data_IF_121191473478
#
_entry.id   IF_121191473478
#
_cell.length_a   1.000
_cell.length_b   1.000
_cell.length_c   1.000
_cell.angle_alpha   90.00
_cell.angle_beta   90.00
_cell.angle_gamma   90.00
#
_symmetry.space_group_name_H-M   'P 1'
#
loop_
_entity.id
_entity.type
_entity.pdbx_description
1 polymer ?
#
# COMPACT_ATOMS: atom_id res chain seq x y z
N UNK A 1 -28.84 -21.15 21.77
CA UNK A 1 -27.49 -19.85 21.95
C UNK A 1 -27.24 -18.82 21.47
N UNK A 2 -27.95 -17.78 21.18
CA UNK A 2 -28.14 -17.34 20.15
C UNK A 2 -26.87 -16.29 20.04
N UNK A 3 -26.02 -16.62 19.18
CA UNK A 3 -24.72 -15.57 18.66
C UNK A 3 -25.40 -14.17 18.17
N UNK A 4 -24.63 -13.30 19.39
CA UNK A 4 -25.08 -11.93 19.53
C UNK A 4 -24.22 -11.41 18.08
N UNK A 5 -25.01 -10.87 17.26
CA UNK A 5 -25.02 -9.66 15.81
C UNK A 5 -24.00 -8.87 16.40
N UNK A 6 -23.05 -8.85 16.13
CA UNK A 6 -22.52 -7.57 16.71
C UNK A 6 -22.18 -6.68 15.06
N UNK A 7 -22.54 -5.86 15.83
CA UNK A 7 -22.71 -4.65 14.99
C UNK A 7 -21.65 -4.61 14.13
N UNK A 8 -22.14 -4.39 12.35
CA UNK A 8 -20.59 -3.93 11.43
C UNK A 8 -20.18 -2.73 11.73
N UNK A 9 -21.14 -1.71 12.75
CA UNK A 9 -21.38 -0.60 12.98
C UNK A 9 -20.01 0.33 13.53
N UNK A 10 -19.27 -0.17 14.07
CA UNK A 10 -18.20 0.28 15.00
C UNK A 10 -16.86 -0.05 14.58
N UNK A 11 -16.65 -0.74 13.70
CA UNK A 11 -15.41 -1.00 12.78
C UNK A 11 -14.59 0.55 13.00
N UNK A 12 -13.25 0.96 13.47
CA UNK A 12 -12.48 2.06 13.36
C UNK A 12 -11.77 1.87 12.27
N UNK A 13 -11.55 3.37 11.22
CA UNK A 13 -11.34 3.11 9.92
C UNK A 13 -9.78 3.86 9.92
N UNK A 14 -8.90 3.92 9.42
CA UNK A 14 -7.50 4.31 9.06
C UNK A 14 -8.36 5.45 7.76
N UNK A 15 -8.34 6.63 7.98
CA UNK A 15 -8.88 7.84 7.30
C UNK A 15 -7.57 7.90 5.83
N UNK A 16 -7.54 8.28 4.77
CA UNK A 16 -6.19 8.47 4.05
C UNK A 16 -6.25 9.93 3.82
N UNK A 17 -7.46 10.58 3.86
CA UNK A 17 -7.77 12.15 3.63
C UNK A 17 -7.29 12.78 2.56
N UNK A 18 -7.29 11.63 1.34
CA UNK A 18 -7.33 11.57 -0.12
C UNK A 18 -8.36 12.13 -0.52
N UNK A 19 -8.94 13.04 -1.29
CA UNK A 19 -9.84 13.95 -2.01
C UNK A 19 -10.71 12.73 -2.85
N UNK A 20 -11.89 12.70 -2.35
CA UNK A 20 -13.08 11.67 -3.00
C UNK A 20 -12.46 10.44 -2.92
N UNK A 21 -11.40 9.78 -2.03
CA UNK A 21 -11.13 7.69 -1.99
C UNK A 21 -11.89 7.49 -0.98
N UNK A 22 -12.16 8.14 0.05
CA UNK A 22 -12.58 7.78 1.66
C UNK A 22 -13.59 7.50 1.22
N UNK A 23 -14.73 8.09 0.60
CA UNK A 23 -15.89 7.57 0.35
C UNK A 23 -16.35 6.22 -0.69
N UNK A 24 -15.61 5.96 -1.11
CA UNK A 24 -15.08 4.98 -2.28
C UNK A 24 -15.12 3.45 -1.45
N UNK A 25 -14.61 3.69 0.66
CA UNK A 25 -14.69 2.90 0.99
C UNK A 25 -15.11 2.70 2.44
N UNK A 26 -16.44 3.46 2.64
CA UNK A 26 -16.93 3.89 3.70
C UNK A 26 -16.33 4.50 4.71
N UNK A 27 -15.62 5.45 3.92
CA UNK A 27 -14.80 6.86 5.32
C UNK A 27 -13.32 6.51 5.89
N UNK A 28 -12.74 5.27 5.04
CA UNK A 28 -11.28 4.91 5.11
C UNK A 28 -11.31 3.64 5.33
N UNK A 29 -9.76 2.96 4.78
CA UNK A 29 -9.67 1.86 5.30
C UNK A 29 -9.68 0.90 6.76
N UNK A 30 -10.45 -0.31 6.62
CA UNK A 30 -10.31 -0.65 7.90
C UNK A 30 -9.44 -0.90 8.55
N UNK A 31 -9.00 -0.29 10.05
CA UNK A 31 -7.95 0.01 10.85
C UNK A 31 -7.05 -1.70 10.69
N UNK A 32 -5.94 -1.41 10.99
CA UNK A 32 -5.10 -2.93 10.72
C UNK A 32 -5.22 -3.85 9.78
N UNK A 33 -5.70 -3.02 8.64
CA UNK A 33 -6.11 -4.07 7.34
C UNK A 33 -4.80 -4.15 6.25
N UNK A 34 -4.61 -5.12 5.41
CA UNK A 34 -3.64 -4.82 4.40
C UNK A 34 -3.90 -4.61 3.47
N UNK A 35 -3.88 -3.70 2.50
CA UNK A 35 -4.21 -3.21 1.54
C UNK A 35 -3.29 -3.12 0.33
N UNK A 36 -3.43 -3.94 -0.57
CA UNK A 36 -3.00 -4.06 -1.86
C UNK A 36 -2.74 -2.85 -3.06
N UNK A 37 -2.02 -1.97 -3.41
CA UNK A 37 -1.88 -1.48 -4.58
C UNK A 37 -0.98 -2.03 -5.84
N UNK A 38 -2.16 -1.83 -6.58
CA UNK A 38 -2.11 -2.58 -7.81
C UNK A 38 -1.84 -1.58 -9.06
N UNK A 39 -1.12 -1.91 -9.82
CA UNK A 39 -0.84 -1.05 -11.48
C UNK A 39 0.14 -1.16 -12.13
N UNK A 40 0.08 -0.71 -13.14
CA UNK A 40 1.48 -0.67 -14.01
C UNK A 40 2.40 0.69 -13.48
N UNK A 41 3.39 0.62 -13.90
CA UNK A 41 4.38 1.88 -13.54
C UNK A 41 3.52 3.57 -14.36
N UNK A 42 3.82 4.13 -12.99
CA UNK A 42 3.45 5.61 -13.65
C UNK A 42 2.06 5.87 -12.92
N UNK A 43 1.02 5.29 -12.73
CA UNK A 43 -0.19 5.24 -12.41
C UNK A 43 -0.47 6.03 -11.45
N UNK A 44 0.24 5.96 -10.50
CA UNK A 44 0.35 6.97 -9.04
C UNK A 44 0.17 6.35 -7.83
N UNK A 45 0.69 4.96 -7.51
CA UNK A 45 0.48 3.98 -6.53
C UNK A 45 1.47 4.67 -5.24
N UNK A 46 3.03 5.10 -5.46
CA UNK A 46 3.94 5.86 -4.74
C UNK A 46 3.35 6.72 -4.29
N UNK A 47 2.63 8.17 -5.03
CA UNK A 47 2.12 9.07 -4.92
C UNK A 47 0.98 8.95 -3.50
N UNK A 48 -0.07 7.88 -4.13
CA UNK A 48 -1.18 8.21 -2.82
C UNK A 48 -0.53 7.42 -1.66
N UNK A 49 0.54 6.05 -1.79
CA UNK A 49 1.00 6.27 -0.33
C UNK A 49 1.73 6.90 0.22
N UNK A 50 2.40 7.68 -0.46
CA UNK A 50 3.25 9.01 0.29
C UNK A 50 2.22 10.09 0.85
N UNK A 51 0.50 10.65 0.23
CA UNK A 51 -0.33 11.09 0.68
C UNK A 51 -1.09 10.46 2.09
N UNK A 52 -0.98 8.92 1.73
CA UNK A 52 -1.73 8.11 3.27
C UNK A 52 -1.19 8.01 3.81
N UNK A 53 0.16 8.34 4.02
CA UNK A 53 1.51 8.20 5.46
C UNK A 53 1.54 9.48 5.65
N UNK A 54 1.67 10.73 4.87
CA UNK A 54 1.85 12.03 4.98
C UNK A 54 0.07 12.36 6.02
N UNK A 55 -0.59 12.54 5.26
CA UNK A 55 -1.89 12.76 5.92
C UNK A 55 -2.25 12.04 7.17
N UNK A 56 -1.71 10.86 7.90
CA UNK A 56 -2.18 10.14 9.28
C UNK A 56 -1.32 10.66 9.69
N UNK A 57 -0.34 10.73 9.82
CA UNK A 57 0.44 12.28 10.52
C UNK A 57 0.01 12.97 10.71
N UNK A 58 0.00 14.41 9.63
CA UNK A 58 -0.47 15.41 9.61
C UNK A 58 -2.22 16.04 10.35
N UNK A 59 -3.06 14.53 9.98
CA UNK A 59 -4.60 14.94 10.32
C UNK A 59 -4.86 14.14 11.55
N UNK A 60 -3.95 13.01 11.86
CA UNK A 60 -4.99 12.06 12.59
C UNK A 60 -3.51 11.72 13.90
N UNK A 61 -2.52 12.63 13.67
CA UNK A 61 -1.64 12.42 14.61
C UNK A 61 -0.49 10.82 14.66
N UNK A 62 -0.57 9.97 13.87
CA UNK A 62 -0.86 8.21 13.50
C UNK A 62 0.48 8.49 13.24
N UNK A 63 1.36 7.37 13.57
CA UNK A 63 2.86 7.47 13.48
C UNK A 63 3.05 6.40 11.61
N UNK A 64 3.67 6.86 11.17
CA UNK A 64 3.71 6.08 9.53
C UNK A 64 5.22 5.58 9.40
N UNK A 65 5.52 4.38 9.14
CA UNK A 65 6.56 4.12 8.34
C UNK A 65 6.43 3.76 6.91
N UNK A 66 7.94 4.16 6.40
CA UNK A 66 7.65 4.01 4.59
C UNK A 66 8.53 3.08 4.31
N UNK A 67 8.63 1.57 4.14
CA UNK A 67 9.72 1.18 3.74
C UNK A 67 9.85 1.08 2.08
N UNK A 68 11.43 1.77 1.60
CA UNK A 68 11.44 1.60 0.29
C UNK A 68 12.49 0.40 0.15
N UNK A 69 12.10 -0.16 -1.16
CA UNK A 69 13.33 -0.84 -1.82
C UNK A 69 13.45 -0.49 -3.10
N UNK A 70 13.11 0.68 -3.72
CA UNK A 70 13.55 1.00 -5.25
C UNK A 70 14.11 2.11 -5.28
N UNK A 71 13.89 3.25 -4.36
CA UNK A 71 13.94 4.62 -4.56
C UNK A 71 14.73 5.29 -3.09
N UNK A 72 15.88 5.56 -3.11
CA UNK A 72 15.88 6.37 -2.52
C UNK A 72 14.95 7.00 -1.13
N UNK A 73 15.53 7.85 0.34
CA UNK A 73 14.64 8.59 1.14
C UNK A 73 14.78 9.36 0.36
N UNK A 74 15.78 10.04 0.03
CA UNK A 74 15.67 11.54 -0.57
C UNK A 74 15.00 11.53 -1.92
N UNK A 75 14.69 10.63 -2.96
CA UNK A 75 13.71 10.85 -3.88
C UNK A 75 12.56 11.04 -3.07
N UNK A 76 12.20 10.10 -2.62
CA UNK A 76 10.61 10.31 -1.80
C UNK A 76 10.44 11.33 -1.30
N UNK A 77 11.59 12.23 -0.57
CA UNK A 77 11.20 13.30 0.01
C UNK A 77 11.15 14.21 -1.20
N UNK A 78 11.86 14.32 -1.61
CA UNK A 78 11.87 15.26 -3.35
C UNK A 78 10.39 15.14 -4.17
N UNK A 79 9.98 13.71 -3.89
CA UNK A 79 8.78 13.57 -5.12
C UNK A 79 7.96 13.95 -4.24
N UNK A 80 7.30 13.64 -2.79
CA UNK A 80 6.52 14.38 -1.72
C UNK A 80 5.94 15.75 -1.85
N UNK A 81 7.70 16.64 -1.62
CA UNK A 81 7.67 18.07 -1.82
C UNK A 81 6.88 18.44 -2.78
N UNK A 82 7.26 18.04 -4.27
CA UNK A 82 5.98 18.67 -5.38
C UNK A 82 5.03 18.55 -5.12
N UNK A 83 4.10 17.92 -4.34
CA UNK A 83 2.76 17.92 -4.08
C UNK A 83 2.56 18.51 -2.56
N UNK A 84 3.44 19.33 -2.05
CA UNK A 84 3.46 20.32 -0.43
C UNK A 84 3.49 18.98 0.43
N UNK A 85 3.53 17.79 0.41
CA UNK A 85 3.80 17.00 1.56
C UNK A 85 5.39 17.17 2.29
N UNK A 86 5.43 18.28 3.35
CA UNK A 86 6.74 18.31 3.55
C UNK A 86 7.11 16.86 4.91
N UNK A 87 7.34 16.02 4.46
CA UNK A 87 7.53 14.64 4.97
C UNK A 87 8.98 15.12 6.10
N UNK A 88 10.12 15.75 5.95
CA UNK A 88 11.17 16.19 6.73
C UNK A 88 10.71 16.58 7.92
N UNK A 89 9.38 17.56 8.02
CA UNK A 89 8.74 17.97 8.99
C UNK A 89 8.15 17.01 10.29
N UNK A 90 7.46 16.35 9.52
CA UNK A 90 6.84 14.96 10.41
C UNK A 90 7.79 13.85 10.61
N UNK A 91 9.30 13.88 10.37
CA UNK A 91 10.05 13.17 10.16
C UNK A 91 11.03 13.86 11.34
N UNK A 92 11.51 15.47 11.50
CA UNK A 92 11.53 15.56 12.44
C UNK A 92 11.18 15.70 13.94
N UNK A 93 9.34 15.62 13.83
CA UNK A 93 8.51 15.25 15.02
C UNK A 93 8.12 13.75 15.14
N UNK A 94 8.93 12.98 14.57
CA UNK A 94 8.73 11.26 15.00
C UNK A 94 7.43 11.02 14.75
N UNK A 95 6.70 11.59 13.81
CA UNK A 95 5.71 10.82 13.27
C UNK A 95 6.06 10.26 11.71
N UNK A 96 6.71 10.50 10.96
CA UNK A 96 7.60 9.81 9.73
C UNK A 96 8.37 9.18 9.80
N UNK A 97 8.52 8.07 9.69
CA UNK A 97 10.11 7.52 9.28
C UNK A 97 10.38 7.18 7.69
N UNK A 98 11.33 7.08 7.35
CA UNK A 98 11.47 6.74 6.00
C UNK A 98 12.37 5.38 6.47
N UNK A 99 12.45 4.38 5.55
CA UNK A 99 13.69 2.85 5.82
C UNK A 99 14.01 2.26 4.50
N UNK A 100 15.03 3.19 3.76
CA UNK A 100 15.23 2.42 2.88
C UNK A 100 15.81 1.19 2.93
N UNK A 101 15.77 0.18 2.11
CA UNK A 101 16.32 -0.96 1.93
C UNK A 101 16.77 -1.34 0.88
N UNK A 102 18.14 -1.57 0.72
CA UNK A 102 18.71 -2.15 -0.34
C UNK A 102 18.23 -3.57 -1.00
N UNK A 103 17.76 -3.62 -2.17
CA UNK A 103 17.11 -4.96 -2.65
C UNK A 103 18.22 -5.94 -2.54
N UNK A 104 19.66 -5.91 -2.93
CA UNK A 104 20.58 -6.95 -3.00
C UNK A 104 21.24 -7.22 -1.10
N UNK A 105 20.31 -6.64 -0.30
CA UNK A 105 20.08 -6.97 1.30
C UNK A 105 18.99 -7.84 1.92
N UNK A 106 17.68 -7.92 1.35
CA UNK A 106 17.06 -8.67 1.07
C UNK A 106 16.91 -10.20 1.55
N UNK A 107 17.12 -10.13 2.96
CA UNK A 107 17.04 -11.81 3.87
C UNK A 107 15.74 -11.59 4.52
N UNK A 108 15.25 -13.15 4.77
CA UNK A 108 14.19 -13.19 6.00
C UNK A 108 14.37 -12.58 7.45
N UNK A 109 15.76 -12.51 7.40
CA UNK A 109 16.58 -11.04 8.58
C UNK A 109 15.80 -9.90 8.50
N UNK A 110 15.67 -9.29 7.38
CA UNK A 110 15.55 -7.85 6.51
C UNK A 110 13.73 -8.12 7.08
N UNK A 111 12.92 -8.76 6.92
CA UNK A 111 11.34 -8.79 6.70
C UNK A 111 11.40 -8.84 8.63
N UNK A 112 11.93 -9.87 9.04
CA UNK A 112 11.49 -9.75 10.85
C UNK A 112 12.68 -8.16 11.40
N UNK A 113 13.04 -7.91 11.25
CA UNK A 113 13.29 -6.64 11.20
C UNK A 113 12.28 -5.41 10.81
N UNK A 114 11.78 -5.59 9.82
CA UNK A 114 10.57 -4.65 9.31
C UNK A 114 9.75 -4.80 10.43
N UNK A 115 9.07 -5.77 10.53
CA UNK A 115 8.11 -6.19 11.57
C UNK A 115 7.90 -5.89 13.19
N UNK A 116 9.69 -6.34 13.64
CA UNK A 116 9.78 -5.39 14.93
C UNK A 116 10.26 -4.32 15.18
N UNK A 117 10.75 -3.20 13.53
CA UNK A 117 10.12 -2.01 13.81
C UNK A 117 9.00 -1.16 13.83
N UNK A 118 8.27 -2.08 13.39
CA UNK A 118 6.80 -1.37 13.08
C UNK A 118 5.91 -1.54 14.44
N UNK A 119 6.42 -2.62 15.45
CA UNK A 119 5.92 -2.94 16.71
C UNK A 119 6.39 -1.88 18.03
N UNK A 120 7.83 -2.01 17.80
CA UNK A 120 8.79 -0.83 18.38
C UNK A 120 8.41 0.25 18.27
N UNK A 121 8.22 0.60 17.21
CA UNK A 121 7.89 2.18 16.68
C UNK A 121 6.66 2.68 17.16
N UNK A 122 5.58 1.50 17.54
CA UNK A 122 3.98 1.67 17.45
C UNK A 122 3.68 2.38 16.20
N UNK A 123 3.80 2.37 14.93
CA UNK A 123 3.15 2.42 13.76
C UNK A 123 2.12 2.32 13.49
N UNK A 124 1.10 3.21 13.39
CA UNK A 124 0.06 2.97 12.79
C UNK A 124 -0.62 3.04 11.69
N UNK A 125 0.18 2.98 10.68
CA UNK A 125 0.66 2.66 9.20
C UNK A 125 1.91 2.93 8.69
N UNK A 126 1.44 1.48 7.61
CA UNK A 126 2.63 1.39 7.26
C UNK A 126 2.43 1.05 5.31
N UNK A 127 3.49 1.46 4.79
CA UNK A 127 3.94 1.28 3.34
C UNK A 127 4.94 0.32 3.19
N UNK A 128 4.90 -0.76 1.76
CA UNK A 128 6.36 -0.45 1.16
C UNK A 128 6.08 -1.14 -0.11
N UNK A 129 7.07 -0.31 -0.61
CA UNK A 129 7.42 -0.22 -1.82
C UNK A 129 8.38 -0.53 -2.57
N UNK A 130 8.52 -1.44 -3.14
CA UNK A 130 7.62 -2.61 -3.50
C UNK A 130 7.57 -4.22 -3.22
N UNK A 131 6.80 -4.95 -2.99
CA UNK A 131 6.57 -6.57 -2.86
C UNK A 131 7.13 -6.79 -3.92
N UNK A 132 7.27 -6.10 -5.35
CA UNK A 132 7.55 -7.14 -7.08
C UNK A 132 9.21 -6.88 -6.39
N UNK A 133 9.97 -6.16 -5.52
CA UNK A 133 11.07 -5.60 -5.68
C UNK A 133 11.72 -6.83 -4.25
N UNK A 134 11.32 -7.05 -3.32
CA UNK A 134 10.89 -8.02 -2.27
C UNK A 134 11.19 -9.30 -3.27
N UNK A 135 10.12 -10.16 -3.95
CA UNK A 135 10.19 -10.66 -4.58
C UNK A 135 11.30 -11.56 -5.20
N UNK A 136 11.32 -10.45 -6.37
CA UNK A 136 12.84 -10.61 -7.03
C UNK A 136 14.30 -11.06 -6.40
N UNK A 137 14.25 -10.45 -4.84
CA UNK A 137 15.78 -10.42 -4.21
C UNK A 137 15.31 -12.07 -3.14
N UNK A 138 14.26 -12.86 -3.35
CA UNK A 138 14.52 -13.53 -2.28
C UNK A 138 15.16 -14.39 -2.60
N UNK A 139 15.65 -15.23 -1.06
CA UNK A 139 17.13 -15.98 -1.50
C UNK A 139 16.56 -17.35 -2.26
N UNK A 140 17.10 -17.75 -3.21
CA UNK A 140 16.60 -18.63 -4.63
C UNK A 140 17.80 -19.95 -3.79
N UNK A 141 17.64 -20.99 -2.56
CA UNK A 141 18.43 -21.59 -2.53
C UNK A 141 18.80 -22.66 -3.17
N UNK A 142 17.62 -23.13 -3.87
CA UNK A 142 17.50 -24.47 -4.64
C UNK A 142 17.61 -24.52 -6.25
N UNK A 143 18.17 -23.94 -6.87
CA UNK A 143 18.79 -24.14 -8.21
C UNK A 143 17.64 -23.42 -9.35
N UNK A 144 18.08 -23.52 -10.46
CA UNK A 144 17.08 -22.95 -11.91
C UNK A 144 16.28 -23.13 -12.48
N UNK A 145 15.79 -24.10 -10.98
CA UNK A 145 14.07 -24.93 -11.46
C UNK A 145 12.89 -23.85 -11.14
N UNK A 146 12.43 -23.36 -12.73
CA UNK A 146 11.22 -22.23 -12.39
C UNK A 146 10.20 -22.38 -12.10
N UNK A 147 9.73 -23.38 -11.45
CA UNK A 147 8.24 -23.85 -10.94
C UNK A 147 8.76 -23.93 -9.39
N UNK A 148 9.74 -24.52 -9.30
CA UNK A 148 10.49 -24.40 -7.42
C UNK A 148 10.68 -22.95 -6.85
N UNK A 149 10.91 -22.39 -8.21
CA UNK A 149 11.34 -20.44 -7.58
C UNK A 149 10.02 -19.52 -7.44
N UNK A 150 9.07 -20.10 -8.07
CA UNK A 150 7.42 -19.64 -8.05
C UNK A 150 6.45 -19.95 -6.98
N UNK A 151 6.85 -21.47 -6.19
CA UNK A 151 6.47 -21.40 -5.47
C UNK A 151 6.75 -21.17 -3.69
N UNK A 152 8.25 -20.82 -3.68
CA UNK A 152 8.92 -20.18 -2.91
C UNK A 152 8.72 -18.78 -2.90
N UNK A 153 8.54 -18.24 -3.78
CA UNK A 153 8.21 -16.48 -3.92
C UNK A 153 6.62 -16.46 -3.61
N UNK A 154 5.59 -17.17 -3.73
CA UNK A 154 4.41 -17.15 -3.03
C UNK A 154 4.49 -17.50 -1.93
N UNK A 155 5.02 -18.39 -1.45
CA UNK A 155 5.35 -19.19 -0.08
C UNK A 155 5.67 -18.17 1.40
N UNK A 156 7.11 -17.25 0.16
CA UNK A 156 7.56 -16.20 1.15
C UNK A 156 6.16 -15.19 1.35
N UNK A 157 5.84 -14.50 0.11
CA UNK A 157 4.91 -13.58 0.28
C UNK A 157 3.39 -14.06 1.04
N UNK A 158 2.98 -14.96 1.08
CA UNK A 158 2.05 -15.51 1.95
C UNK A 158 2.23 -15.41 3.04
N UNK A 159 3.51 -15.88 3.88
CA UNK A 159 3.88 -15.27 5.15
C UNK A 159 4.16 -13.87 5.83
N UNK A 160 4.62 -13.14 4.74
CA UNK A 160 5.18 -11.70 5.08
C UNK A 160 3.95 -11.05 5.31
N UNK A 161 3.23 -10.98 3.95
CA UNK A 161 2.03 -10.11 4.45
C UNK A 161 0.58 -11.11 5.01
N UNK A 162 0.83 -12.32 5.79
CA UNK A 162 0.20 -12.60 7.12
C UNK A 162 0.52 -12.25 8.18
N UNK A 163 2.09 -12.21 8.36
CA UNK A 163 3.02 -11.28 9.34
C UNK A 163 2.80 -10.02 9.57
N UNK A 164 2.26 -9.53 8.37
CA UNK A 164 1.73 -7.84 8.37
C UNK A 164 0.74 -7.56 8.59
N UNK A 165 -0.27 -8.06 8.36
CA UNK A 165 -1.94 -8.20 8.81
C UNK A 165 -1.75 -8.75 10.33
N UNK A 166 -0.87 -9.40 11.06
CA UNK A 166 -0.94 -9.75 12.55
C UNK A 166 -0.19 -8.19 13.38
N UNK A 167 0.51 -7.46 13.03
CA UNK A 167 0.86 -5.83 13.01
C UNK A 167 -0.44 -5.33 13.51
N UNK A 168 -0.03 -4.29 13.92
CA UNK A 168 -1.24 -3.12 14.36
C UNK A 168 -1.23 -2.23 13.42
N UNK A 169 -0.64 -2.25 12.40
CA UNK A 169 -0.57 -0.63 11.60
C UNK A 169 -1.58 -1.60 10.35
N UNK A 170 -2.32 -0.53 9.84
CA UNK A 170 -2.70 -0.22 8.42
C UNK A 170 -1.81 -0.51 7.36
N UNK A 171 -1.60 -1.18 6.79
CA UNK A 171 -0.61 -1.32 5.74
C UNK A 171 -1.39 -1.54 4.37
N UNK A 172 -0.26 -0.40 3.41
CA UNK A 172 0.22 -0.16 2.10
C UNK A 172 0.69 -0.88 1.45
N UNK A 173 0.80 -2.01 0.61
CA UNK A 173 1.24 -2.71 -0.23
C UNK A 173 1.82 -2.49 -1.32
N UNK A 174 2.77 -2.03 -2.30
CA UNK A 174 2.29 -2.05 -3.59
C UNK A 174 3.22 -3.12 -4.69
N UNK A 175 2.35 -3.32 -5.15
CA UNK A 175 3.07 -4.01 -6.46
C UNK A 175 3.01 -3.79 -7.56
N UNK A 176 3.93 -3.91 -8.70
CA UNK A 176 3.81 -3.24 -10.32
C UNK A 176 3.14 -4.79 -11.00
N UNK A 177 2.26 -4.57 -11.50
CA UNK A 177 1.17 -5.01 -12.39
C UNK A 177 2.47 -5.28 -13.69
N UNK A 178 2.63 -6.48 -13.85
CA UNK A 178 3.50 -6.50 -15.83
C UNK A 178 2.73 -6.14 -16.88
N UNK A 179 0.99 -6.04 -16.72
CA UNK A 179 0.12 -5.79 -17.34
C UNK A 179 -1.36 -5.48 -17.08
N UNK A 180 -2.27 -4.62 -17.62
CA UNK A 180 -3.64 -4.33 -16.75
C UNK A 180 -4.80 -5.60 -16.41
N UNK A 181 -4.13 -6.64 -16.74
CA UNK A 181 -5.19 -7.84 -16.47
C UNK A 181 -4.31 -8.71 -15.14
N UNK A 182 -3.18 -8.52 -14.96
CA UNK A 182 -2.53 -9.30 -13.69
C UNK A 182 -2.77 -7.97 -12.53
N UNK A 183 -3.06 -8.57 -11.12
CA UNK A 183 -3.07 -7.43 -10.10
C UNK A 183 -1.74 -7.17 -9.43
N UNK A 184 -1.15 -8.60 -9.54
CA UNK A 184 0.69 -8.59 -8.62
C UNK A 184 0.94 -9.32 -9.22
N UNK A 185 2.80 -8.85 -9.82
CA UNK A 185 3.62 -9.40 -10.48
C UNK A 185 3.67 -11.18 -9.43
N UNK A 186 3.53 -11.14 -8.45
CA UNK A 186 3.83 -12.44 -7.28
C UNK A 186 2.59 -13.58 -7.46
N UNK A 187 1.53 -12.83 -8.04
CA UNK A 187 0.58 -14.08 -8.22
C UNK A 187 -0.16 -14.39 -7.17
N UNK A 188 -0.38 -13.82 -6.33
CA UNK A 188 -0.58 -14.30 -4.74
C UNK A 188 -0.88 -13.16 -3.57
N UNK A 189 -0.78 -11.54 -4.17
CA UNK A 189 -0.77 -11.03 -3.03
C UNK A 189 -2.31 -10.19 -3.13
N UNK A 190 -2.70 -10.45 -4.16
CA UNK A 190 -4.59 -10.33 -4.13
C UNK A 190 -5.34 -10.66 -3.74
N UNK A 191 -4.75 -12.29 -3.39
CA UNK A 191 -5.80 -13.09 -2.59
C UNK A 191 -5.57 -12.88 -0.99
N UNK A 192 -4.37 -12.91 -0.50
CA UNK A 192 -4.00 -12.75 0.66
C UNK A 192 -4.19 -11.17 1.86
N UNK A 193 -3.98 -10.44 0.67
CA UNK A 193 -4.75 -8.91 0.94
C UNK A 193 -6.18 -8.99 1.71
N UNK A 194 -6.91 -8.02 2.74
CA UNK A 194 -8.05 -7.70 2.55
C UNK A 194 -8.32 -6.49 1.95
N UNK A 195 -7.50 -6.12 1.53
CA UNK A 195 -8.07 -5.26 0.01
C UNK A 195 -6.86 -5.33 -1.36
N UNK A 196 -8.03 -4.51 -2.31
CA UNK A 196 -6.90 -4.29 -3.81
C UNK A 196 -7.57 -3.38 -4.13
N UNK A 197 -6.68 -1.92 -3.87
CA UNK A 197 -6.85 -0.66 -4.87
C UNK A 197 -6.00 -1.31 -6.20
N UNK A 198 -6.70 -0.94 -7.51
CA UNK A 198 -6.27 -1.26 -8.76
C UNK A 198 -5.90 0.07 -9.58
N UNK A 199 -4.67 1.10 -9.64
CA UNK A 199 -4.35 1.80 -10.20
C UNK A 199 -4.36 1.59 -12.22
N UNK A 200 -4.60 2.29 -12.87
CA UNK A 200 -4.89 1.89 -14.29
C UNK A 200 -5.06 2.83 -15.37
N UNK A 201 -3.88 2.94 -16.32
CA UNK A 201 -3.80 3.98 -17.44
C UNK A 201 -5.15 3.92 -17.96
N UNK A 202 -5.70 4.85 -18.41
CA UNK A 202 -6.59 5.11 -19.72
C UNK A 202 -6.09 5.65 -21.35
N UNK A 203 -6.22 4.87 -21.94
CA UNK A 203 -5.51 5.16 -23.27
C UNK A 203 -6.59 5.90 -23.98
N UNK A 204 -7.67 5.88 -23.59
CA UNK A 204 -8.93 6.18 -24.71
C UNK A 204 -9.73 7.61 -24.67
N UNK A 205 -8.80 8.67 -24.98
CA UNK A 205 -8.80 9.79 -25.40
C UNK A 205 -9.92 10.86 -24.33
N UNK A 206 -10.31 10.60 -23.13
CA UNK A 206 -10.65 11.35 -21.79
C UNK A 206 -9.97 12.22 -20.80
N UNK A 207 -10.82 12.83 -20.69
CA UNK A 207 -10.08 14.41 -19.43
C UNK A 207 -9.14 13.94 -18.69
N UNK A 208 -8.99 12.44 -18.17
CA UNK A 208 -8.28 11.98 -17.84
C UNK A 208 -7.55 11.01 -18.04
N UNK A 209 -6.31 10.91 -17.85
CA UNK A 209 -5.24 9.78 -18.31
C UNK A 209 -5.30 8.09 -17.51
N UNK A 210 -5.97 8.37 -16.00
CA UNK A 210 -5.41 7.82 -14.71
C UNK A 210 -6.76 7.72 -14.44
N UNK A 211 -7.28 6.26 -13.79
CA UNK A 211 -8.58 5.53 -13.24
C UNK A 211 -8.33 4.46 -12.14
N UNK A 212 -9.00 5.09 -11.13
CA UNK A 212 -8.86 3.97 -10.02
C UNK A 212 -9.94 3.23 -9.69
N UNK A 213 -9.78 1.80 -9.22
CA UNK A 213 -10.82 0.60 -8.87
C UNK A 213 -10.64 0.09 -7.50
N UNK A 214 -11.45 0.08 -7.17
CA UNK A 214 -11.43 -1.05 -5.55
C UNK A 214 -11.62 -2.00 -5.71
N UNK A 215 -10.99 -2.82 -5.89
CA UNK A 215 -11.46 -4.32 -6.49
C UNK A 215 -12.18 -4.99 -5.37
N UNK A 216 -11.72 -4.98 -4.02
CA UNK A 216 -11.58 -5.79 -2.85
C UNK A 216 -11.71 -4.89 -1.71
N UNK A 217 -12.33 -5.25 -1.13
CA UNK A 217 -11.93 -4.41 0.49
C UNK A 217 -13.29 -4.95 1.73
N UNK A 218 -12.43 -5.96 2.13
CA UNK A 218 -13.21 -6.81 2.92
C UNK A 218 -13.37 -6.29 4.49
N UNK A 219 -13.81 -6.33 4.97
CA UNK A 219 -15.31 -5.79 6.22
C UNK A 219 -15.74 -4.78 6.25
N UNK A 220 -16.24 -4.23 4.78
CA UNK A 220 -16.56 -2.55 3.88
C UNK A 220 -16.98 -3.09 2.57
N UNK A 221 -18.27 -2.20 2.40
CA UNK A 221 -19.09 -2.18 1.32
C UNK A 221 -18.34 -0.90 0.43
N UNK A 222 -17.19 -1.97 -0.58
CA UNK A 222 -16.45 -0.66 -1.33
C UNK A 222 -17.67 -0.65 -2.87
N UNK A 223 -17.23 1.24 -3.35
CA UNK A 223 -17.36 1.18 -4.75
C UNK A 223 -17.28 0.65 -5.81
N UNK A 224 -17.44 0.33 -6.66
CA UNK A 224 -17.20 -1.11 -7.53
C UNK A 224 -16.86 -0.63 -8.87
N UNK A 225 -17.36 0.92 -9.03
CA UNK A 225 -17.23 1.79 -10.32
C UNK A 225 -15.56 1.77 -10.58
N UNK A 226 -15.15 2.09 -11.27
CA UNK A 226 -13.58 2.89 -12.33
C UNK A 226 -14.44 4.61 -11.71
N UNK A 227 -13.47 5.26 -11.17
CA UNK A 227 -13.39 6.69 -10.80
C UNK A 227 -12.52 7.08 -11.64
N UNK A 228 -12.14 8.19 -12.18
CA UNK A 228 -10.89 9.06 -12.47
C UNK A 228 -9.76 9.80 -11.45
N UNK A 229 -8.51 9.60 -12.10
CA UNK A 229 -7.85 9.85 -10.91
C UNK A 229 -6.62 11.07 -11.57
N UNK A 230 -6.75 12.21 -10.75
CA UNK A 230 -5.94 13.32 -11.00
C UNK A 230 -4.71 13.42 -10.47
N UNK A 231 -3.85 13.74 -11.07
CA UNK A 231 -2.53 13.53 -10.58
C UNK A 231 -2.23 15.55 -10.15
N UNK A 232 -2.59 16.11 -9.75
CA UNK A 232 -2.60 17.65 -9.75
C UNK A 232 -1.36 17.96 -8.51
N UNK A 233 -1.56 19.47 -8.47
CA UNK A 233 0.06 19.81 -7.61
C UNK A 233 -0.15 19.99 -6.10
N UNK A 234 -1.57 19.31 -6.02
CA UNK A 234 -2.02 18.92 -3.96
C UNK A 234 -1.56 17.12 -4.01
N UNK A 235 -1.15 16.76 -5.00
CA UNK A 235 -1.07 15.54 -5.29
C UNK A 235 -2.38 14.42 -5.36
N UNK A 236 -2.89 13.48 -5.03
CA UNK A 236 -4.06 12.40 -5.78
C UNK A 236 -5.51 13.08 -5.67
N UNK A 237 -6.28 12.96 -6.81
CA UNK A 237 -7.65 13.77 -6.13
C UNK A 237 -8.66 12.23 -7.24
N UNK A 238 -9.34 11.56 -6.53
CA UNK A 238 -10.40 10.74 -7.06
C UNK A 238 -11.71 11.49 -7.52
N UNK A 239 -12.39 11.89 -8.49
CA UNK A 239 -13.54 11.95 -9.11
C UNK A 239 -14.56 11.11 -9.34
N UNK A 240 -15.54 11.60 -7.94
CA UNK A 240 -16.63 10.65 -8.42
C UNK A 240 -17.51 10.55 -9.53
N UNK A 241 -17.79 9.91 -10.04
CA UNK A 241 -19.12 9.42 -11.05
C UNK A 241 -20.55 9.69 -10.96
N UNK A 242 -20.85 10.39 -9.98
CA UNK A 242 -22.04 10.81 -8.83
C UNK A 242 -22.33 12.16 -8.93
#
# INVERSE_FOLDING_TARGET
MMMKDMEIKDMKKSKTFIEGFDQLVEGGFPQRSCVLLSGTPGTGKTIFALQFLYNGAAHANEKGLYVTLEESADNLRCQAKQFGLDLEKLEKQGLVTLLEITPRNVTESSVKEILKKVERGKYERLVVDSLSALAINTPNTLGSVKDITEIFIKRFMYHFIGDIRSSNATALLISQAMDEKKLSNEGVSEFVCDGVVHFRFETLGGQYSRSILVRKMREVKNDEDIHPLEISSKGIIVHNLR
#
